data_IF_941403887926
#
_entry.id   IF_941403887926
#
_cell.length_a   1.000
_cell.length_b   1.000
_cell.length_c   1.000
_cell.angle_alpha   90.00
_cell.angle_beta   90.00
_cell.angle_gamma   90.00
#
_symmetry.space_group_name_H-M   'P 1'
#
loop_
_entity.id
_entity.type
_entity.pdbx_description
1 polymer ?
#
# COMPACT_ATOMS: atom_id res chain seq x y z
N UNK A 1 -12.69 -2.67 5.22
CA UNK A 1 -13.00 -3.39 6.41
C UNK A 1 -11.24 -3.83 7.07
N UNK A 2 -11.25 -2.94 8.60
CA UNK A 2 -10.04 -3.19 9.05
C UNK A 2 -9.76 -5.05 9.40
N UNK A 3 -8.50 -4.75 8.88
CA UNK A 3 -7.79 -6.32 8.92
C UNK A 3 -6.40 -5.89 9.93
N UNK A 4 -5.86 -7.57 10.21
CA UNK A 4 -4.29 -7.22 10.60
C UNK A 4 -3.45 -7.70 9.00
N UNK A 5 -2.72 -7.15 8.21
CA UNK A 5 -2.00 -7.92 7.49
C UNK A 5 -0.54 -8.12 7.38
N UNK A 6 -0.91 -8.80 7.15
CA UNK A 6 1.09 -9.80 7.46
C UNK A 6 1.45 -10.20 5.80
N UNK A 7 2.36 -9.33 4.96
CA UNK A 7 3.00 -8.94 3.45
C UNK A 7 4.03 -9.23 3.74
N UNK A 8 4.72 -9.89 2.83
CA UNK A 8 6.23 -10.23 2.52
C UNK A 8 6.38 -9.82 0.83
N UNK A 9 7.23 -9.51 0.51
CA UNK A 9 7.60 -8.67 -0.65
C UNK A 9 9.38 -8.84 -1.13
N UNK A 10 9.34 -8.76 -2.41
CA UNK A 10 10.27 -8.93 -3.31
C UNK A 10 10.18 -7.60 -3.96
N UNK A 11 10.94 -6.74 -4.04
CA UNK A 11 11.53 -6.30 -5.92
C UNK A 11 11.59 -6.85 -7.11
N UNK A 12 10.75 -6.83 -8.25
CA UNK A 12 11.34 -7.94 -9.28
C UNK A 12 12.26 -6.89 -10.71
N UNK A 13 12.90 -7.39 -10.72
CA UNK A 13 13.44 -7.07 -12.63
C UNK A 13 12.04 -7.20 -13.69
N UNK A 14 11.74 -6.20 -14.45
CA UNK A 14 11.35 -6.18 -15.56
C UNK A 14 11.23 -7.51 -16.33
N UNK A 15 12.03 -8.77 -16.39
CA UNK A 15 11.68 -9.70 -16.71
C UNK A 15 11.44 -10.74 -15.74
N UNK A 16 11.69 -10.57 -14.80
CA UNK A 16 10.45 -11.49 -13.73
C UNK A 16 9.40 -11.09 -13.33
N UNK A 17 9.21 -9.95 -13.76
CA UNK A 17 7.87 -9.07 -13.73
C UNK A 17 6.86 -9.90 -15.09
N UNK A 18 7.70 -10.08 -15.99
CA UNK A 18 7.11 -10.67 -16.99
C UNK A 18 6.62 -11.56 -17.06
N UNK A 19 7.90 -12.81 -16.36
CA UNK A 19 7.85 -14.50 -16.76
C UNK A 19 6.93 -14.00 -15.43
N UNK A 20 6.22 -13.57 -14.60
CA UNK A 20 5.06 -13.81 -13.96
C UNK A 20 3.49 -13.32 -14.23
N UNK A 21 3.16 -12.53 -15.32
CA UNK A 21 2.22 -12.14 -15.79
C UNK A 21 1.63 -13.59 -16.98
N UNK A 22 2.12 -14.88 -16.91
CA UNK A 22 1.11 -15.74 -17.12
C UNK A 22 0.15 -16.37 -16.33
N UNK A 23 0.09 -15.63 -14.81
CA UNK A 23 0.02 -16.73 -13.77
C UNK A 23 -1.63 -15.42 -13.33
N UNK A 24 -1.42 -14.47 -14.15
CA UNK A 24 -2.49 -13.38 -13.98
C UNK A 24 -3.78 -13.28 -15.19
N UNK A 25 -3.70 -14.15 -16.36
CA UNK A 25 -4.12 -13.98 -17.24
C UNK A 25 -5.86 -14.39 -17.20
N UNK A 26 -6.41 -14.69 -16.30
CA UNK A 26 -7.50 -14.40 -15.70
C UNK A 26 -8.02 -13.75 -14.91
N UNK A 27 -6.91 -12.60 -14.15
CA UNK A 27 -7.19 -11.70 -13.34
C UNK A 27 -7.29 -10.23 -13.79
N UNK A 28 -8.58 -9.38 -13.76
CA UNK A 28 -8.54 -7.70 -14.35
C UNK A 28 -7.89 -7.23 -13.58
N UNK A 29 -6.61 -6.41 -14.25
CA UNK A 29 -5.85 -5.21 -14.54
C UNK A 29 -6.61 -4.07 -13.22
N UNK A 30 -6.12 -3.87 -12.00
CA UNK A 30 -6.43 -3.11 -11.14
C UNK A 30 -5.59 -1.50 -11.16
N UNK A 31 -6.40 -0.74 -11.66
CA UNK A 31 -5.53 0.95 -11.67
C UNK A 31 -5.69 1.76 -10.06
N UNK A 32 -4.77 1.81 -9.32
CA UNK A 32 -5.11 2.54 -8.20
C UNK A 32 -3.72 3.86 -8.04
N UNK A 33 -4.16 4.66 -7.79
CA UNK A 33 -3.22 5.79 -6.87
C UNK A 33 -3.27 5.77 -5.42
N UNK A 34 -2.17 6.11 -4.85
CA UNK A 34 -2.19 6.23 -3.22
C UNK A 34 -1.32 7.94 -3.45
N UNK A 35 -2.18 8.34 -2.84
CA UNK A 35 -1.60 9.74 -1.94
C UNK A 35 -1.34 9.89 -0.94
N UNK A 36 -0.28 9.78 -0.62
CA UNK A 36 0.84 9.98 0.99
C UNK A 36 0.47 11.45 0.99
N UNK A 37 -0.15 11.05 2.72
CA UNK A 37 0.08 12.11 3.61
C UNK A 37 0.53 11.99 4.69
N UNK A 38 1.13 13.22 5.28
CA UNK A 38 1.83 12.90 6.78
C UNK A 38 1.93 15.12 7.25
N UNK A 39 1.98 15.14 8.41
CA UNK A 39 2.42 16.63 8.09
C UNK A 39 3.79 17.15 8.52
N UNK A 40 3.95 18.38 7.97
CA UNK A 40 5.32 18.93 8.09
C UNK A 40 6.41 18.78 8.59
N UNK A 41 6.19 18.12 9.77
CA UNK A 41 7.04 17.62 10.74
C UNK A 41 7.27 15.80 10.89
N UNK A 42 6.36 15.02 10.00
CA UNK A 42 6.26 13.89 9.26
C UNK A 42 6.16 12.91 10.87
N UNK A 43 5.02 13.09 11.27
CA UNK A 43 4.06 12.79 12.56
C UNK A 43 4.26 11.67 12.22
N UNK A 44 2.86 11.34 11.05
CA UNK A 44 2.78 10.13 10.56
C UNK A 44 4.04 8.88 10.57
N UNK A 45 4.68 9.15 10.16
CA UNK A 45 5.74 8.65 9.90
C UNK A 45 6.90 8.45 11.16
N UNK A 46 7.18 9.41 11.95
CA UNK A 46 7.47 9.82 13.10
C UNK A 46 7.36 8.06 14.40
N UNK A 47 6.11 7.95 13.95
CA UNK A 47 4.93 7.03 14.70
C UNK A 47 4.93 5.79 13.55
N UNK A 48 5.90 5.96 12.83
CA UNK A 48 6.33 4.26 12.14
C UNK A 48 4.74 3.92 11.32
N UNK A 49 4.00 4.92 11.30
CA UNK A 49 2.86 4.81 9.91
C UNK A 49 2.47 5.06 9.51
N UNK A 50 1.85 4.90 8.21
CA UNK A 50 1.75 5.01 7.07
C UNK A 50 -0.44 5.40 6.53
N UNK A 51 -0.13 7.23 6.22
CA UNK A 51 -1.82 7.38 5.77
C UNK A 51 -1.70 7.60 4.49
N UNK A 52 -3.03 7.21 3.29
CA UNK A 52 -3.31 7.84 2.82
C UNK A 52 -4.54 7.84 2.06
N UNK A 53 -4.62 8.86 1.15
CA UNK A 53 -6.23 8.05 0.36
C UNK A 53 -5.59 7.10 -0.94
N UNK A 54 -6.01 6.40 -1.13
CA UNK A 54 -6.06 5.75 -2.43
C UNK A 54 -7.27 5.59 -3.28
N UNK A 55 -7.40 6.36 -4.65
CA UNK A 55 -8.04 5.99 -5.32
C UNK A 55 -8.03 5.59 -7.00
N UNK A 56 -8.75 4.85 -7.15
CA UNK A 56 -9.51 3.74 -8.36
C UNK A 56 -10.38 4.53 -9.19
N UNK A 57 -10.68 4.32 -10.31
CA UNK A 57 -11.58 4.95 -11.33
C UNK A 57 -12.96 5.49 -11.00
N UNK A 58 -13.58 4.76 -9.62
CA UNK A 58 -14.56 4.80 -9.43
C UNK A 58 -15.27 5.15 -8.17
N UNK A 59 -13.97 4.47 -7.29
CA UNK A 59 -13.98 4.78 -5.75
C UNK A 59 -12.77 5.05 -5.17
N UNK A 60 -12.75 5.28 -4.13
CA UNK A 60 -11.86 6.16 -3.05
C UNK A 60 -12.22 5.29 -1.51
N UNK A 61 -10.88 5.27 -1.02
CA UNK A 61 -10.93 4.72 0.70
C UNK A 61 -9.60 5.71 0.82
N UNK A 62 -10.32 5.85 2.67
CA UNK A 62 -8.46 6.51 3.51
C UNK A 62 -8.66 5.04 4.32
N UNK A 63 -6.89 4.85 4.06
CA UNK A 63 -6.25 3.72 4.77
C UNK A 63 -5.39 4.21 5.66
N UNK A 64 -4.98 4.36 6.66
CA UNK A 64 -4.18 4.26 8.25
C UNK A 64 -3.59 3.07 8.27
N UNK A 65 -2.49 2.77 8.18
CA UNK A 65 -1.71 1.33 8.93
C UNK A 65 -0.85 1.97 9.95
N UNK A 66 -1.08 0.80 10.65
CA UNK A 66 -0.20 0.74 11.99
C UNK A 66 0.64 -0.20 12.60
N UNK A 67 1.31 0.11 12.83
CA UNK A 67 2.58 -1.18 12.95
C UNK A 67 2.09 -2.13 14.09
N UNK A 68 1.92 -3.52 14.27
CA UNK A 68 1.57 -4.31 15.14
C UNK A 68 3.05 -5.33 15.81
N UNK A 69 2.58 -6.22 16.14
CA UNK A 69 3.93 -7.08 16.47
C UNK A 69 4.35 -7.47 15.79
N UNK A 70 2.98 -8.45 14.80
CA UNK A 70 3.23 -9.38 13.69
C UNK A 70 2.53 -8.10 13.01
N UNK A 71 2.98 -7.71 11.86
CA UNK A 71 2.09 -7.03 10.62
C UNK A 71 2.25 -5.78 11.22
N UNK A 72 1.08 -5.37 9.88
CA UNK A 72 0.18 -3.84 10.64
C UNK A 72 -1.24 -4.45 10.73
N UNK A 73 -2.08 -3.54 11.51
CA UNK A 73 -3.27 -3.21 11.40
C UNK A 73 -3.80 -2.14 10.59
N UNK A 74 -4.43 -2.56 9.58
CA UNK A 74 -5.13 -1.19 8.43
C UNK A 74 -6.29 -1.09 9.16
N UNK A 75 -6.52 -0.07 8.96
CA UNK A 75 -7.56 0.65 9.18
C UNK A 75 -8.31 1.51 7.65
N UNK A 76 -9.70 0.95 7.28
CA UNK A 76 -10.27 1.38 5.96
C UNK A 76 -11.54 1.89 6.11
N UNK A 77 -11.80 3.05 5.45
CA UNK A 77 -12.39 3.83 5.84
C UNK A 77 -12.92 4.23 3.85
N UNK A 78 -13.97 4.24 3.53
CA UNK A 78 -14.64 4.42 1.72
C UNK A 78 -14.66 6.15 2.13
N UNK A 79 -14.60 6.08 0.97
CA UNK A 79 -14.98 7.46 0.52
C UNK A 79 -15.96 7.84 -0.41
N UNK A 80 -16.56 8.77 -0.14
CA UNK A 80 -17.54 9.39 -1.06
C UNK A 80 -16.82 10.41 -2.05
N UNK A 81 -16.92 10.96 -3.30
CA UNK A 81 -16.65 11.70 -4.37
C UNK A 81 -16.18 12.60 -3.66
N UNK A 82 -17.34 13.43 -2.83
CA UNK A 82 -16.85 14.79 -1.88
C UNK A 82 -16.14 15.01 -0.55
N UNK A 83 -16.08 13.90 -0.39
CA UNK A 83 -14.92 13.87 1.16
C UNK A 83 -13.47 13.51 0.32
N UNK A 84 -13.61 12.64 -1.33
CA UNK A 84 -12.01 12.78 -1.51
C UNK A 84 -11.82 13.85 -1.63
N UNK A 85 -12.61 14.73 -2.48
CA UNK A 85 -12.10 16.21 -3.30
C UNK A 85 -11.57 16.82 -1.82
N UNK A 86 -12.44 16.91 -1.06
CA UNK A 86 -12.22 17.69 0.50
C UNK A 86 -11.21 17.06 0.57
N UNK A 87 -10.34 15.92 0.91
CA UNK A 87 -8.93 15.34 1.34
C UNK A 87 -8.20 16.24 0.52
N UNK A 88 -8.22 15.87 -0.39
CA UNK A 88 -7.18 16.01 -1.59
C UNK A 88 -6.84 17.63 -1.95
N UNK A 89 -7.81 18.56 -2.12
CA UNK A 89 -8.00 19.98 -2.39
C UNK A 89 -8.22 21.23 -1.37
N UNK A 90 -8.62 20.20 -0.29
CA UNK A 90 -8.70 21.26 1.10
C UNK A 90 -8.46 20.68 2.35
N UNK A 91 -7.74 19.49 2.41
CA UNK A 91 -6.89 18.87 3.76
C UNK A 91 -8.20 18.63 4.57
N UNK A 92 -9.21 18.20 4.09
CA UNK A 92 -10.60 18.33 5.25
C UNK A 92 -10.79 16.73 5.42
N UNK A 93 -10.33 16.27 7.02
CA UNK A 93 -10.86 14.78 6.68
C UNK A 93 -11.99 14.02 7.21
N UNK A 94 -13.00 13.89 6.49
CA UNK A 94 -13.74 13.06 7.16
C UNK A 94 -14.12 12.52 9.20
N UNK A 95 -15.09 12.75 9.36
CA UNK A 95 -15.48 12.31 10.49
C UNK A 95 -15.21 10.34 10.26
N UNK A 96 -14.62 9.91 11.25
CA UNK A 96 -14.16 8.28 11.58
C UNK A 96 -13.65 7.74 12.06
N UNK A 97 -13.40 6.80 12.68
CA UNK A 97 -12.53 5.75 13.38
C UNK A 97 -10.96 6.39 12.85
N UNK A 98 -10.27 6.72 11.72
CA UNK A 98 -8.93 6.98 11.53
C UNK A 98 -8.73 8.69 11.83
N UNK A 99 -9.51 9.60 12.11
CA UNK A 99 -9.29 10.42 12.26
C UNK A 99 -9.79 10.94 13.71
N UNK A 100 -10.41 10.00 14.37
CA UNK A 100 -10.43 9.65 16.22
C UNK A 100 -9.00 9.19 16.82
N UNK A 101 -8.67 8.46 15.99
CA UNK A 101 -7.16 7.34 16.20
C UNK A 101 -5.93 8.35 15.82
N UNK A 102 -6.09 9.62 15.11
CA UNK A 102 -4.88 10.31 14.91
C UNK A 102 -4.98 10.94 15.87
N UNK A 103 -6.18 11.82 16.50
CA UNK A 103 -6.27 12.45 17.40
C UNK A 103 -6.23 12.10 18.79
N UNK A 104 -6.38 10.87 18.74
CA UNK A 104 -6.18 10.11 20.22
C UNK A 104 -4.23 9.57 20.02
N UNK A 105 -3.35 10.17 18.92
CA UNK A 105 -2.26 10.17 19.08
C UNK A 105 -1.36 11.23 19.12
N UNK A 106 -2.81 12.51 19.52
CA UNK A 106 -1.76 13.68 19.43
C UNK A 106 -1.29 14.30 18.13
N UNK A 107 -1.84 13.91 16.92
CA UNK A 107 -1.66 14.76 15.68
C UNK A 107 -2.22 15.36 15.07
N UNK A 108 -2.39 16.24 14.58
CA UNK A 108 -3.02 17.49 14.38
C UNK A 108 -3.74 17.29 13.06
N UNK A 109 -5.01 16.79 12.89
CA UNK A 109 -4.82 17.00 11.54
C UNK A 109 -5.52 17.75 10.54
N UNK A 110 -5.36 18.90 11.25
CA UNK A 110 -5.34 20.26 10.38
C UNK A 110 -3.95 20.55 9.69
N UNK A 111 -2.95 19.91 10.13
CA UNK A 111 -1.92 20.04 8.93
C UNK A 111 -1.73 18.86 8.30
N UNK A 112 -2.29 17.87 8.16
CA UNK A 112 -2.18 16.69 7.45
C UNK A 112 -2.41 17.19 5.88
N UNK A 113 -1.28 17.00 5.16
CA UNK A 113 -1.38 17.07 3.84
C UNK A 113 -0.45 16.18 2.61
N UNK A 114 -1.57 15.90 1.21
CA UNK A 114 -1.13 15.00 0.63
C UNK A 114 0.57 15.78 0.12
N UNK A 115 1.46 15.00 0.10
CA UNK A 115 2.66 15.76 0.17
C UNK A 115 3.53 14.77 -1.02
N UNK A 116 2.90 13.23 -2.02
CA UNK A 116 3.13 12.95 -2.55
C UNK A 116 2.40 11.52 -2.90
N UNK A 117 2.09 11.43 -4.35
CA UNK A 117 1.58 10.78 -5.11
C UNK A 117 2.12 9.02 -5.73
N UNK A 118 1.44 7.58 -5.65
CA UNK A 118 2.06 7.01 -6.56
C UNK A 118 0.64 5.97 -7.42
N UNK A 119 0.81 5.62 -8.30
CA UNK A 119 0.17 5.20 -9.47
C UNK A 119 0.90 3.97 -9.40
N UNK A 120 -0.11 2.18 -9.20
CA UNK A 120 0.35 1.28 -9.28
C UNK A 120 -1.27 0.31 -9.97
N UNK A 121 -0.09 -0.21 -11.05
CA UNK A 121 -1.27 -1.63 -12.12
C UNK A 121 -0.67 -2.38 -11.51
N UNK A 122 -2.01 -3.09 -10.87
CA UNK A 122 -1.86 -4.29 -10.16
C UNK A 122 -2.47 -5.61 -10.46
N UNK A 123 -2.15 -6.91 -10.60
CA UNK A 123 -3.01 -7.73 -10.29
C UNK A 123 -3.02 -8.43 -9.06
N UNK A 124 -3.77 -9.31 -8.59
CA UNK A 124 -3.93 -10.00 -7.91
C UNK A 124 -4.65 -10.96 -7.60
N UNK A 125 -4.01 -12.33 -6.56
CA UNK A 125 -4.57 -13.89 -6.91
C UNK A 125 -4.58 -14.78 -6.43
N UNK A 126 -5.57 -15.08 -5.45
CA UNK A 126 -5.53 -16.39 -4.45
C UNK A 126 -4.83 -17.51 -4.97
N UNK A 127 -3.95 -17.66 -4.18
CA UNK A 127 -2.75 -19.14 -4.62
C UNK A 127 -2.86 -19.67 -2.93
N UNK A 128 -2.40 -20.77 -3.37
CA UNK A 128 -1.95 -21.66 -2.08
C UNK A 128 -0.61 -21.39 -1.55
N UNK A 129 -0.14 -19.84 -1.93
CA UNK A 129 0.66 -19.20 -0.91
C UNK A 129 0.11 -18.11 -0.04
N UNK A 130 -1.14 -17.50 -0.23
CA UNK A 130 -1.50 -16.75 0.26
C UNK A 130 -2.61 -15.65 -1.45
N UNK A 131 -2.38 -14.08 -0.59
CA UNK A 131 -3.21 -13.43 -1.91
C UNK A 131 -1.99 -13.25 -2.26
N UNK A 132 -1.55 -13.58 -3.93
CA UNK A 132 -0.55 -12.63 -4.26
C UNK A 132 -1.01 -11.37 -4.90
N UNK A 133 -0.04 -10.17 -4.85
CA UNK A 133 -0.09 -8.88 -5.42
C UNK A 133 1.00 -8.45 -6.74
N UNK A 134 0.74 -8.90 -8.00
CA UNK A 134 2.03 -8.05 -9.08
C UNK A 134 1.61 -6.99 -9.42
N UNK A 135 3.25 -5.76 -8.91
CA UNK A 135 2.49 -4.50 -8.98
C UNK A 135 3.75 -4.18 -10.11
N UNK A 136 3.30 -3.17 -10.95
CA UNK A 136 4.21 -2.32 -11.30
C UNK A 136 3.12 -1.08 -10.97
N UNK A 137 4.43 -0.02 -10.42
CA UNK A 137 4.70 0.98 -9.63
C UNK A 137 5.00 2.49 -10.84
N UNK A 138 4.35 3.17 -10.64
CA UNK A 138 4.81 4.75 -11.51
C UNK A 138 4.85 5.96 -10.49
N UNK A 139 5.67 6.21 -10.18
CA UNK A 139 5.81 7.46 -9.74
C UNK A 139 7.52 8.84 -10.01
N UNK A 140 6.72 10.10 -10.29
CA UNK A 140 7.45 11.00 -10.58
C UNK A 140 7.86 10.24 -11.98
N UNK A 141 9.38 10.11 -12.23
CA UNK A 141 9.95 9.82 -13.92
C UNK A 141 10.41 8.29 -13.49
N UNK A 142 10.34 7.62 -12.60
CA UNK A 142 10.93 5.95 -12.37
C UNK A 142 9.58 5.25 -12.39
N UNK A 143 9.63 4.31 -12.49
CA UNK A 143 8.85 2.71 -12.52
C UNK A 143 9.35 1.76 -11.68
N UNK A 144 8.82 0.71 -11.08
CA UNK A 144 9.64 -0.25 -10.25
C UNK A 144 8.55 -1.11 -10.50
N UNK A 145 8.93 -2.35 -10.22
CA UNK A 145 8.07 -3.73 -9.98
C UNK A 145 8.00 -4.51 -8.73
N UNK A 146 6.96 -5.07 -8.21
CA UNK A 146 7.09 -5.77 -6.84
C UNK A 146 5.91 -6.82 -6.65
N UNK A 147 6.63 -7.63 -6.20
CA UNK A 147 5.65 -9.08 -5.93
C UNK A 147 5.11 -9.37 -4.51
N UNK A 148 4.03 -9.22 -3.90
CA UNK A 148 4.00 -8.95 -2.68
C UNK A 148 2.81 -10.14 -2.24
N UNK A 149 2.92 -10.91 -1.23
CA UNK A 149 2.14 -11.89 -0.43
C UNK A 149 1.73 -12.24 0.40
N UNK A 150 0.77 -11.71 0.85
CA UNK A 150 -0.33 -11.54 1.44
C UNK A 150 -0.94 -12.52 2.55
N UNK A 151 -0.12 -12.91 3.87
CA UNK A 151 -0.67 -14.55 4.41
C UNK A 151 -1.01 -14.15 5.51
N UNK A 152 -2.23 -15.65 6.20
CA UNK A 152 -2.68 -15.38 7.31
C UNK A 152 -2.08 -14.92 8.52
N UNK A 153 -1.19 -15.92 8.59
CA UNK A 153 -0.14 -16.07 9.90
C UNK A 153 1.46 -15.99 9.37
N UNK A 154 2.11 -15.32 10.65
CA UNK A 154 3.41 -15.27 10.62
C UNK A 154 4.28 -16.59 9.94
N UNK A 155 3.48 -17.82 10.85
CA UNK A 155 4.43 -19.15 10.12
C UNK A 155 4.07 -19.33 8.58
N UNK A 156 3.49 -18.72 7.51
CA UNK A 156 3.11 -19.11 6.59
C UNK A 156 4.10 -18.31 5.58
N UNK A 157 5.74 -17.56 6.26
CA UNK A 157 6.47 -16.91 5.48
C UNK A 157 7.12 -17.33 4.47
N UNK A 158 7.16 -19.38 4.56
CA UNK A 158 7.32 -20.21 4.38
C UNK A 158 7.14 -20.06 2.87
N UNK A 159 5.99 -19.79 2.76
CA UNK A 159 5.13 -19.93 1.38
C UNK A 159 5.42 -18.91 0.52
N UNK A 160 5.97 -17.43 0.90
CA UNK A 160 6.48 -16.49 0.06
C UNK A 160 8.05 -17.31 -0.87
N UNK A 161 8.65 -17.64 0.48
CA UNK A 161 10.34 -18.22 0.11
C UNK A 161 10.03 -19.10 -1.33
N UNK A 162 8.85 -20.23 -1.03
CA UNK A 162 8.45 -21.28 -2.12
C UNK A 162 7.88 -20.59 -3.04
N UNK A 163 7.40 -19.92 -3.25
CA UNK A 163 6.78 -19.39 -4.11
C UNK A 163 7.47 -18.63 -5.05
N UNK A 164 8.79 -17.86 -4.48
CA UNK A 164 9.66 -16.87 -5.72
C UNK A 164 10.75 -17.95 -5.85
N UNK A 165 11.13 -19.42 -5.16
CA UNK A 165 11.89 -20.12 -5.37
C UNK A 165 10.94 -20.71 -6.69
N UNK A 166 9.96 -21.13 -7.16
CA UNK A 166 9.59 -22.28 -7.60
C UNK A 166 9.15 -21.34 -9.27
N UNK A 167 9.09 -19.98 -8.50
CA UNK A 167 9.63 -18.96 -10.20
C UNK A 167 10.50 -18.62 -10.34
N UNK A 168 11.73 -18.64 -9.99
CA UNK A 168 12.86 -18.72 -10.72
C UNK A 168 13.32 -16.95 -9.76
N UNK A 169 12.24 -16.20 -8.50
CA UNK A 169 12.48 -15.18 -8.59
C UNK A 169 13.74 -15.15 -7.47
N UNK A 170 15.11 -13.94 -7.51
CA UNK A 170 15.97 -14.01 -6.78
C UNK A 170 15.00 -12.77 -5.65
N UNK A 171 15.67 -13.32 -4.34
CA UNK A 171 15.11 -12.28 -3.17
C UNK A 171 15.96 -11.06 -3.02
N UNK A 172 14.71 -10.15 -2.75
CA UNK A 172 15.67 -8.43 -3.11
C UNK A 172 14.98 -7.64 -2.28
N UNK A 173 14.92 -7.31 -1.05
CA UNK A 173 15.09 -6.43 -0.02
C UNK A 173 14.15 -5.49 -0.31
N UNK A 174 12.58 -5.36 -0.33
CA UNK A 174 11.77 -4.12 -0.85
C UNK A 174 11.48 -3.40 0.05
N UNK A 175 11.79 -1.92 0.47
CA UNK A 175 11.18 -0.60 1.01
C UNK A 175 9.67 -0.57 1.24
N UNK A 176 8.85 -0.42 1.72
CA UNK A 176 7.50 0.30 1.03
C UNK A 176 7.67 1.04 0.31
N UNK A 177 6.40 1.16 -0.54
CA UNK A 177 6.25 2.10 -1.53
C UNK A 177 6.62 3.53 -1.25
N UNK A 178 5.36 3.91 -0.11
CA UNK A 178 5.58 5.71 0.07
C UNK A 178 7.18 5.66 1.10
N UNK A 179 8.04 4.69 1.10
CA UNK A 179 9.60 5.04 1.83
C UNK A 179 10.58 5.22 0.35
N UNK A 180 10.04 4.60 -0.84
CA UNK A 180 10.71 4.71 -2.55
C UNK A 180 10.41 5.98 -3.09
N UNK A 181 8.96 6.52 -2.63
CA UNK A 181 8.22 7.74 -3.47
C UNK A 181 9.45 8.50 -2.89
N UNK A 182 9.31 8.95 -1.26
CA UNK A 182 10.06 9.64 -0.20
C UNK A 182 11.43 9.92 -0.44
N UNK A 183 12.41 8.81 -1.00
CA UNK A 183 13.82 8.71 -1.65
C UNK A 183 13.69 9.55 -2.63
N UNK A 184 13.03 10.27 -3.56
CA UNK A 184 12.96 10.70 -5.03
C UNK A 184 12.41 12.07 -5.19
N UNK A 185 12.15 13.05 -3.69
CA UNK A 185 11.32 13.52 -3.07
C UNK A 185 12.76 14.98 -2.42
#
# INVERSE_FOLDING_TARGET
>A
MNHLEIEYKTLLNKQEYQSLLSLFTDTPLVIQTNHYIDTPDQLIRSQKMALRVRTFKDAAELTLKVPEVVGHFEYNQALSQEETEAILQHQQFPDGEIKNLLISKEIPVEQLAVWGSLTTERFEKETAAGLVALDHSLYLDTEDYELEIEVETAEQEENFHQFITDHGIVYKAAKNKIARLAERL
#
